data_IF_834016644958
#
_entry.id   IF_834016644958
#
_cell.length_a   1.000
_cell.length_b   1.000
_cell.length_c   1.000
_cell.angle_alpha   90.00
_cell.angle_beta   90.00
_cell.angle_gamma   90.00
#
_symmetry.space_group_name_H-M   'P 1'
#
loop_
_entity.id
_entity.type
_entity.pdbx_description
1 polymer ?
#
# COMPACT_ATOMS: atom_id res chain seq x y z
N UNK A 1 2.71 -15.34 1.38
CA UNK A 1 1.23 -14.69 2.08
C UNK A 1 0.25 -14.47 1.16
N UNK A 2 -0.83 -14.83 0.76
CA UNK A 2 -1.44 -14.11 -0.52
C UNK A 2 -2.44 -13.07 0.24
N UNK A 3 -2.03 -11.89 -0.44
CA UNK A 3 -2.60 -10.85 -0.32
C UNK A 3 -4.26 -10.74 -0.11
N UNK A 4 -4.60 -11.57 -0.44
CA UNK A 4 -6.51 -11.34 -0.46
C UNK A 4 -7.00 -10.55 0.31
N UNK A 5 -6.69 -9.71 0.50
CA UNK A 5 -7.46 -8.48 1.65
C UNK A 5 -8.52 -8.00 0.59
N UNK A 6 -9.99 -8.14 0.34
CA UNK A 6 -10.04 -7.12 -0.95
C UNK A 6 -10.21 -5.70 -0.57
N UNK A 7 -8.96 -5.30 -1.82
CA UNK A 7 -9.09 -3.32 -1.80
C UNK A 7 -10.33 -3.10 -2.13
N UNK A 8 -11.04 -1.89 -1.44
CA UNK A 8 -12.23 -1.30 -2.24
C UNK A 8 -11.78 -0.03 -2.54
N UNK A 9 -12.18 -0.22 -4.04
CA UNK A 9 -11.89 0.98 -5.07
C UNK A 9 -12.40 1.75 -4.61
N UNK A 10 -13.14 2.63 -3.93
CA UNK A 10 -13.78 4.04 -3.35
C UNK A 10 -12.85 4.10 -2.41
N UNK A 11 -11.75 3.58 -2.18
CA UNK A 11 -10.90 4.33 -0.70
C UNK A 11 -9.28 4.23 -1.07
N UNK A 12 -8.87 5.12 -0.37
CA UNK A 12 -7.19 5.48 -0.62
C UNK A 12 -6.78 3.97 -0.98
N UNK A 13 -5.46 3.67 -1.60
CA UNK A 13 -4.81 2.70 -1.20
C UNK A 13 -4.02 2.35 -0.24
N UNK A 14 -4.51 0.93 0.53
CA UNK A 14 -3.96 0.28 1.60
C UNK A 14 -3.04 0.94 2.11
N UNK A 15 -2.14 1.45 3.50
CA UNK A 15 -0.98 1.98 3.77
C UNK A 15 -0.55 0.66 4.46
N UNK A 16 0.85 0.32 4.44
CA UNK A 16 1.18 -0.95 4.80
C UNK A 16 1.78 -0.27 6.31
N UNK A 17 1.39 -1.11 7.03
CA UNK A 17 1.61 -0.54 8.86
C UNK A 17 3.02 -0.71 9.06
N UNK A 18 3.75 0.09 9.90
CA UNK A 18 5.04 0.46 10.21
C UNK A 18 5.66 -1.06 10.88
N UNK A 19 6.32 -1.37 10.89
CA UNK A 19 7.46 -2.23 11.46
C UNK A 19 7.80 -2.02 13.03
N UNK A 20 7.30 -2.40 13.79
CA UNK A 20 7.18 -2.22 15.70
C UNK A 20 7.96 -3.62 15.70
N UNK A 21 9.33 -3.06 16.14
CA UNK A 21 10.41 -4.07 16.64
C UNK A 21 9.98 -4.78 18.01
N UNK A 22 8.89 -3.89 18.96
CA UNK A 22 8.57 -4.59 20.38
C UNK A 22 7.75 -5.72 19.53
N UNK A 23 6.76 -5.34 19.09
CA UNK A 23 5.78 -6.13 18.83
C UNK A 23 6.00 -7.68 18.22
N UNK A 24 7.11 -7.35 16.98
CA UNK A 24 7.59 -8.52 16.28
C UNK A 24 8.30 -9.30 17.67
N UNK A 25 9.28 -8.49 18.78
CA UNK A 25 10.12 -9.58 19.54
C UNK A 25 8.89 -9.88 20.76
N UNK A 26 7.61 -9.19 20.83
CA UNK A 26 6.58 -10.41 22.14
C UNK A 26 6.16 -11.23 21.19
N UNK A 27 5.92 -11.36 19.43
CA UNK A 27 5.14 -12.09 18.96
C UNK A 27 6.14 -13.35 18.56
N UNK A 28 7.14 -13.11 19.16
CA UNK A 28 8.34 -14.85 19.09
C UNK A 28 8.11 -15.16 20.35
N UNK A 29 7.84 -17.08 19.88
CA UNK A 29 7.94 -17.73 21.03
C UNK A 29 8.39 -17.37 22.06
N UNK A 30 8.21 -17.93 23.66
CA UNK A 30 9.48 -17.70 24.57
C UNK A 30 10.24 -18.38 24.79
N UNK A 31 10.27 -20.02 24.13
CA UNK A 31 11.14 -20.56 23.97
C UNK A 31 12.67 -19.89 22.69
N UNK A 32 12.20 -19.02 21.88
CA UNK A 32 13.36 -18.37 21.26
C UNK A 32 13.69 -17.29 21.55
N UNK A 33 13.25 -16.92 22.72
CA UNK A 33 13.53 -15.50 23.26
C UNK A 33 14.03 -16.06 25.14
N UNK A 34 14.02 -16.97 25.01
CA UNK A 34 15.07 -18.31 26.54
C UNK A 34 15.53 -18.99 25.70
N UNK A 35 16.81 -19.09 25.49
CA UNK A 35 18.19 -20.18 25.75
C UNK A 35 17.59 -20.84 26.95
N UNK A 36 16.92 -21.85 27.01
CA UNK A 36 17.30 -23.24 28.24
C UNK A 36 18.69 -23.43 28.19
N UNK A 37 19.26 -22.53 29.08
CA UNK A 37 20.00 -23.04 30.25
C UNK A 37 20.69 -24.01 30.45
N UNK A 38 20.99 -25.44 29.61
CA UNK A 38 21.23 -26.63 30.48
C UNK A 38 22.49 -26.41 31.67
N UNK A 39 22.03 -26.11 32.55
CA UNK A 39 23.40 -26.28 33.42
C UNK A 39 24.40 -26.78 33.68
N UNK A 40 25.46 -25.99 32.87
CA UNK A 40 27.16 -26.38 32.88
C UNK A 40 27.48 -26.26 34.47
N UNK A 41 26.86 -27.44 35.64
CA UNK A 41 27.18 -26.73 36.66
C UNK A 41 28.91 -26.75 36.92
N UNK A 42 29.34 -25.61 37.28
CA UNK A 42 30.78 -25.20 37.92
C UNK A 42 31.68 -23.60 37.99
N UNK A 43 30.68 -23.06 37.53
CA UNK A 43 31.41 -21.27 37.15
C UNK A 43 30.13 -20.17 37.49
N UNK A 44 30.51 -19.70 39.25
CA UNK A 44 29.94 -18.52 39.72
C UNK A 44 30.38 -17.28 39.06
N UNK A 45 30.23 -17.16 38.13
CA UNK A 45 29.95 -15.76 37.17
C UNK A 45 28.77 -15.53 36.60
N UNK A 46 28.15 -13.96 37.59
CA UNK A 46 26.55 -13.69 36.54
C UNK A 46 26.80 -13.33 35.53
N UNK A 47 26.23 -14.53 34.96
CA UNK A 47 26.23 -14.72 33.46
C UNK A 47 24.41 -13.85 33.05
N UNK A 48 24.53 -12.73 32.45
CA UNK A 48 23.68 -12.42 32.10
C UNK A 48 22.93 -13.00 31.46
N UNK A 49 21.19 -12.55 31.84
CA UNK A 49 20.50 -14.19 31.35
C UNK A 49 20.73 -14.26 29.78
N UNK A 50 20.64 -15.03 29.23
CA UNK A 50 20.68 -15.07 27.66
C UNK A 50 19.14 -14.74 27.31
N UNK A 51 18.06 -14.85 27.85
CA UNK A 51 17.07 -14.49 27.06
C UNK A 51 17.11 -12.96 26.56
N UNK A 52 18.03 -12.14 27.59
CA UNK A 52 17.91 -10.61 27.23
C UNK A 52 18.84 -10.34 25.86
N UNK A 53 19.29 -11.74 25.69
CA UNK A 53 20.24 -11.71 24.84
C UNK A 53 19.70 -11.48 23.12
N UNK A 54 18.68 -12.04 23.01
CA UNK A 54 17.99 -12.76 21.85
C UNK A 54 17.05 -11.41 21.11
N UNK A 55 16.72 -10.81 22.50
CA UNK A 55 15.73 -9.75 22.45
C UNK A 55 16.69 -8.48 21.56
N UNK A 56 18.12 -8.14 22.39
CA UNK A 56 18.58 -7.22 22.41
C UNK A 56 19.57 -7.33 20.60
N UNK A 57 19.81 -8.36 20.52
CA UNK A 57 20.26 -8.67 19.39
C UNK A 57 19.10 -8.33 18.08
N UNK A 58 18.08 -8.79 17.96
CA UNK A 58 17.01 -8.59 17.13
C UNK A 58 17.00 -7.18 17.24
N UNK A 59 16.94 -6.09 18.35
CA UNK A 59 16.70 -5.05 18.10
C UNK A 59 17.85 -4.37 17.64
N UNK A 60 19.26 -4.74 18.09
CA UNK A 60 20.31 -4.21 17.62
C UNK A 60 20.62 -4.20 15.32
N UNK A 61 19.65 -5.68 15.72
CA UNK A 61 19.85 -6.09 14.28
C UNK A 61 19.12 -5.45 13.21
N UNK A 62 17.57 -4.85 13.64
CA UNK A 62 16.60 -3.89 13.06
C UNK A 62 17.01 -2.53 13.59
N UNK A 63 18.53 -2.36 13.82
CA UNK A 63 18.76 -0.66 13.81
C UNK A 63 19.83 -0.78 12.49
N UNK A 64 20.61 -1.89 11.78
CA UNK A 64 21.52 -2.03 11.15
C UNK A 64 21.13 -1.54 9.81
N UNK A 65 22.14 -0.47 9.13
CA UNK A 65 21.48 -0.22 7.60
C UNK A 65 21.26 -1.74 6.57
N UNK A 66 21.94 -2.95 6.79
CA UNK A 66 21.31 -3.84 5.98
C UNK A 66 19.85 -4.24 6.33
N UNK A 67 19.82 -4.10 7.33
CA UNK A 67 18.05 -4.63 7.49
C UNK A 67 17.53 -3.08 7.11
N UNK A 68 17.36 -2.19 7.21
CA UNK A 68 17.00 -0.83 6.95
C UNK A 68 16.81 -0.72 5.08
N UNK A 69 17.71 -1.16 5.01
CA UNK A 69 17.72 -1.12 3.18
C UNK A 69 17.03 -2.18 2.86
N UNK A 70 16.82 -3.66 3.15
CA UNK A 70 16.00 -4.48 2.89
C UNK A 70 14.73 -4.14 3.27
N UNK A 71 14.48 -3.87 4.26
CA UNK A 71 13.28 -3.82 5.09
C UNK A 71 12.24 -2.25 3.89
N UNK A 72 12.91 -1.09 3.48
CA UNK A 72 12.60 -0.19 2.31
C UNK A 72 12.56 -0.77 1.07
N UNK A 73 12.96 -1.39 1.23
CA UNK A 73 13.36 -2.20 -0.36
C UNK A 73 11.90 -3.35 -0.50
N UNK A 74 11.68 -3.68 0.46
CA UNK A 74 10.53 -4.89 0.67
C UNK A 74 8.88 -3.76 0.58
N UNK A 75 9.68 -2.88 1.45
CA UNK A 75 8.05 -1.81 1.56
C UNK A 75 7.49 -1.60 0.52
N UNK A 76 9.05 -0.95 -0.63
CA UNK A 76 8.51 -0.31 -1.57
C UNK A 76 8.19 -1.38 -2.46
N UNK A 77 8.27 -2.62 -2.62
CA UNK A 77 7.66 -3.55 -3.44
C UNK A 77 6.66 -3.93 -3.21
N UNK A 78 6.10 -4.48 -1.62
CA UNK A 78 4.90 -4.59 -1.56
C UNK A 78 3.60 -3.16 -1.98
N UNK A 79 4.19 -2.09 -1.55
CA UNK A 79 3.50 -1.03 -1.94
C UNK A 79 3.04 -1.05 -3.23
N UNK A 80 4.13 -1.14 -4.22
CA UNK A 80 3.87 -1.08 -5.81
C UNK A 80 2.99 -2.13 -6.33
N UNK A 81 2.74 -3.72 -5.80
CA UNK A 81 2.12 -4.27 -5.47
C UNK A 81 0.44 -4.10 -5.24
N UNK A 82 0.39 -3.23 -3.87
CA UNK A 82 -1.02 -2.82 -3.41
C UNK A 82 -1.49 -1.75 -4.40
N UNK A 83 -0.63 -0.64 -4.97
CA UNK A 83 -0.55 -0.03 -6.34
C UNK A 83 -1.63 -0.39 -7.22
N UNK A 84 -1.03 -1.50 -7.45
CA UNK A 84 -1.45 -2.19 -8.88
C UNK A 84 -2.84 -2.96 -8.63
N UNK A 85 -3.07 -3.75 -7.73
CA UNK A 85 -4.40 -4.05 -7.21
C UNK A 85 -5.53 -3.00 -7.13
N UNK A 86 -4.84 -2.27 -6.41
CA UNK A 86 -5.79 -1.22 -5.99
C UNK A 86 -6.58 -0.96 -7.55
N UNK A 87 -5.39 -0.18 -8.52
CA UNK A 87 -5.79 0.38 -9.40
C UNK A 87 -6.81 -0.94 -10.95
N UNK A 88 -6.24 -1.68 -10.50
CA UNK A 88 -6.99 -2.85 -11.26
C UNK A 88 -8.32 -3.26 -10.58
N UNK A 89 -8.54 -2.96 -9.26
CA UNK A 89 -10.15 -2.84 -8.31
C UNK A 89 -10.87 -1.38 -9.60
N UNK A 90 -10.29 -0.28 -9.42
CA UNK A 90 -10.22 1.09 -10.20
C UNK A 90 -11.08 0.59 -11.42
N UNK A 91 -10.43 -0.25 -11.94
CA UNK A 91 -10.72 -0.80 -13.97
C UNK A 91 -11.84 -1.44 -13.84
N UNK A 92 -11.30 -1.82 -12.82
CA UNK A 92 -13.17 -3.21 -12.96
C UNK A 92 -14.52 -2.80 -12.32
N UNK A 93 -14.05 -1.27 -11.89
CA UNK A 93 -15.66 -1.36 -11.25
C UNK A 93 -16.33 -0.91 -11.66
N UNK A 94 -17.94 -1.05 -11.97
CA UNK A 94 -18.70 -0.20 -12.32
C UNK A 94 -18.88 1.50 -11.20
N UNK A 95 -18.56 2.68 -12.25
CA UNK A 95 -18.56 4.12 -11.67
C UNK A 95 -19.98 4.28 -12.31
N UNK A 96 -20.52 4.43 -12.86
CA UNK A 96 -21.95 4.93 -13.69
C UNK A 96 -22.91 4.43 -12.62
N UNK A 97 -22.78 2.72 -11.46
CA UNK A 97 -23.50 2.32 -10.59
C UNK A 97 -23.06 2.78 -9.82
N UNK A 98 -21.98 2.97 -9.02
CA UNK A 98 -21.69 4.07 -8.04
C UNK A 98 -22.00 5.15 -7.75
N UNK A 99 -22.02 6.38 -8.98
CA UNK A 99 -22.52 7.70 -9.07
C UNK A 99 -23.86 7.28 -8.33
N UNK A 100 -24.94 6.69 -8.86
CA UNK A 100 -26.28 6.53 -8.85
C UNK A 100 -26.53 6.93 -6.92
N UNK A 101 -27.21 7.91 -6.83
CA UNK A 101 -27.49 8.39 -5.34
C UNK A 101 -26.41 8.66 -4.78
N UNK A 102 -25.09 9.12 -5.27
CA UNK A 102 -24.28 9.72 -4.04
C UNK A 102 -24.41 11.15 -4.37
N UNK A 103 -23.90 11.69 -3.39
CA UNK A 103 -24.10 13.33 -3.34
C UNK A 103 -22.90 13.74 -4.30
N UNK A 104 -22.87 14.90 -5.25
CA UNK A 104 -22.02 15.21 -5.89
C UNK A 104 -20.54 15.40 -5.74
N UNK A 105 -20.37 15.71 -4.52
CA UNK A 105 -18.97 16.53 -3.78
C UNK A 105 -18.32 15.37 -3.62
N UNK A 106 -18.84 13.79 -3.50
CA UNK A 106 -18.00 12.70 -2.95
C UNK A 106 -17.51 11.83 -4.71
N UNK A 107 -18.68 12.15 -5.86
CA UNK A 107 -18.19 11.54 -7.25
C UNK A 107 -16.98 12.73 -7.50
N UNK A 108 -17.11 13.79 -7.56
CA UNK A 108 -16.06 14.98 -8.06
C UNK A 108 -14.90 14.39 -6.97
N UNK A 109 -14.70 14.59 -5.95
CA UNK A 109 -13.82 14.12 -5.26
C UNK A 109 -13.01 12.55 -5.44
N UNK A 110 -14.05 11.70 -6.14
CA UNK A 110 -13.65 10.38 -6.42
C UNK A 110 -12.94 10.36 -7.83
N UNK A 111 -13.56 11.08 -8.94
CA UNK A 111 -13.05 11.78 -9.95
C UNK A 111 -11.63 12.59 -9.97
N UNK A 112 -11.68 13.09 -8.69
CA UNK A 112 -9.93 14.29 -9.04
C UNK A 112 -9.04 12.86 -8.30
N UNK A 113 -9.35 11.77 -7.46
CA UNK A 113 -8.69 10.94 -7.01
C UNK A 113 -8.03 10.15 -8.09
N UNK A 114 -8.83 9.52 -8.94
CA UNK A 114 -9.03 8.84 -10.35
C UNK A 114 -7.56 9.40 -11.25
N UNK A 115 -8.06 10.84 -11.91
CA UNK A 115 -7.37 11.29 -12.28
C UNK A 115 -6.04 11.50 -11.88
N UNK A 116 -5.91 11.60 -10.72
CA UNK A 116 -4.36 11.88 -9.88
C UNK A 116 -3.72 10.71 -9.67
N UNK A 117 -4.36 9.59 -10.02
CA UNK A 117 -3.86 8.13 -9.81
C UNK A 117 -3.80 8.19 -11.44
N UNK A 118 -4.48 8.64 -12.71
CA UNK A 118 -4.04 7.97 -13.80
C UNK A 118 -2.29 8.93 -14.36
N UNK A 119 -2.45 10.31 -13.44
CA UNK A 119 -1.55 11.07 -13.96
C UNK A 119 -0.10 10.75 -13.30
N UNK A 120 -0.02 9.60 -12.00
CA UNK A 120 1.07 9.32 -11.60
C UNK A 120 1.41 7.77 -12.25
N UNK A 121 0.45 7.52 -13.04
CA UNK A 121 0.61 6.08 -13.70
C UNK A 121 2.23 6.64 -14.67
N UNK A 122 3.20 6.20 -14.63
CA UNK A 122 4.34 6.73 -15.79
C UNK A 122 4.04 5.93 -16.92
N UNK A 123 4.29 6.42 -18.15
CA UNK A 123 4.45 5.39 -19.26
C UNK A 123 5.28 4.32 -19.39
N UNK A 124 6.02 3.71 -18.09
CA UNK A 124 7.08 2.57 -17.90
C UNK A 124 6.05 1.31 -17.84
N UNK A 125 6.16 0.63 -19.19
CA UNK A 125 5.36 -1.02 -19.22
C UNK A 125 4.18 -0.60 -19.40
N UNK A 126 3.76 -1.59 -20.50
CA UNK A 126 2.86 -1.53 -21.54
C UNK A 126 1.62 -2.25 -20.31
N UNK A 127 1.71 -2.85 -19.36
CA UNK A 127 0.55 -3.01 -18.66
C UNK A 127 -0.19 -1.86 -17.78
N UNK A 128 1.04 -0.58 -17.54
CA UNK A 128 0.62 0.42 -16.85
C UNK A 128 -0.28 1.39 -17.88
N UNK A 129 -0.20 1.45 -18.84
CA UNK A 129 -0.93 1.75 -20.16
C UNK A 129 -2.72 1.48 -20.45
N UNK A 130 -2.78 0.38 -20.54
CA UNK A 130 -3.67 -0.64 -20.17
C UNK A 130 -4.76 0.36 -19.49
N UNK A 131 -4.27 0.04 -17.70
CA UNK A 131 -5.24 0.53 -16.70
C UNK A 131 -5.13 2.34 -16.82
N UNK A 132 -4.19 3.02 -17.32
CA UNK A 132 -4.08 4.70 -17.67
C UNK A 132 -5.33 4.37 -18.70
N UNK A 133 -5.57 3.80 -19.93
CA UNK A 133 -6.81 3.92 -21.08
C UNK A 133 -8.35 3.54 -20.30
N UNK A 134 -8.00 2.99 -19.37
CA UNK A 134 -9.25 2.19 -18.76
C UNK A 134 -9.95 3.43 -17.53
N UNK A 135 -8.93 4.16 -17.15
CA UNK A 135 -9.11 5.07 -16.05
C UNK A 135 -10.03 6.09 -16.80
N UNK A 136 -8.81 6.79 -17.79
CA UNK A 136 -9.48 7.44 -18.95
C UNK A 136 -10.77 7.87 -18.86
N UNK A 137 -11.36 6.64 -19.84
CA UNK A 137 -12.37 6.16 -19.95
C UNK A 137 -13.54 6.35 -19.11
N UNK A 138 -13.42 5.97 -17.54
CA UNK A 138 -14.39 5.64 -16.86
C UNK A 138 -14.01 7.27 -16.42
N UNK A 139 -13.34 8.03 -16.34
CA UNK A 139 -13.20 9.72 -15.69
C UNK A 139 -13.86 10.23 -16.77
N UNK A 140 -14.06 10.15 -18.12
CA UNK A 140 -15.25 10.62 -19.22
C UNK A 140 -16.49 11.01 -19.14
N UNK A 141 -16.65 8.79 -19.01
CA UNK A 141 -17.79 8.80 -18.54
C UNK A 141 -18.47 9.14 -17.49
N UNK A 142 -18.02 9.01 -16.14
CA UNK A 142 -18.21 9.74 -15.60
C UNK A 142 -18.78 11.33 -15.40
N UNK A 143 -17.61 12.22 -16.32
CA UNK A 143 -17.76 13.74 -16.43
C UNK A 143 -19.11 13.86 -17.77
N UNK A 144 -19.37 13.29 -18.05
CA UNK A 144 -20.35 13.22 -19.15
C UNK A 144 -21.76 12.77 -18.35
N UNK A 145 -21.73 12.08 -17.37
CA UNK A 145 -23.28 11.58 -16.81
C UNK A 145 -23.50 13.38 -15.70
N UNK A 146 -22.43 14.16 -15.64
CA UNK A 146 -22.32 15.25 -14.02
C UNK A 146 -23.38 15.96 -15.05
N UNK A 147 -24.17 17.34 -13.90
CA UNK A 147 -24.63 18.52 -14.14
C UNK A 147 -23.66 19.13 -15.69
N UNK A 148 -24.26 19.84 -16.35
CA UNK A 148 -23.50 20.86 -17.03
C UNK A 148 -22.36 22.15 -16.64
N UNK A 149 -22.95 21.98 -14.97
CA UNK A 149 -22.06 23.39 -14.21
C UNK A 149 -20.90 22.65 -14.04
N UNK A 150 -20.89 21.67 -13.63
CA UNK A 150 -19.71 20.96 -12.93
C UNK A 150 -18.38 19.96 -14.15
N UNK A 151 -19.45 19.66 -15.16
CA UNK A 151 -18.84 19.37 -16.35
C UNK A 151 -17.85 20.63 -16.83
N UNK A 152 -18.22 21.55 -16.81
CA UNK A 152 -17.90 22.43 -17.41
C UNK A 152 -16.20 22.58 -16.53
N UNK A 153 -16.37 22.68 -15.26
CA UNK A 153 -15.20 22.89 -14.44
C UNK A 153 -14.01 21.69 -14.50
N UNK A 154 -14.70 20.78 -14.85
CA UNK A 154 -13.90 19.07 -14.89
C UNK A 154 -13.39 19.24 -16.05
N UNK A 155 -13.78 19.87 -16.95
CA UNK A 155 -13.03 19.39 -18.46
C UNK A 155 -11.39 19.56 -18.40
N UNK A 156 -10.93 20.10 -17.60
CA UNK A 156 -9.49 20.37 -17.34
C UNK A 156 -8.74 18.62 -17.10
N UNK A 157 -9.45 17.76 -16.49
CA UNK A 157 -9.47 16.38 -15.73
C UNK A 157 -9.59 15.22 -17.38
N UNK A 158 -10.23 16.28 -18.32
CA UNK A 158 -10.04 14.72 -19.17
C UNK A 158 -9.18 14.55 -19.69
N UNK A 159 -8.24 13.23 -19.94
CA UNK A 159 -6.67 13.15 -20.62
C UNK A 159 -7.05 14.01 -21.90
N UNK A 160 -6.12 14.81 -21.94
CA UNK A 160 -5.58 15.26 -23.64
C UNK A 160 -5.17 14.60 -24.21
N UNK A 161 -5.35 14.53 -25.63
CA UNK A 161 -4.84 13.75 -26.77
C UNK A 161 -4.08 14.51 -27.07
N UNK A 162 -2.61 15.00 -26.19
CA UNK A 162 -1.03 15.62 -26.78
C UNK A 162 -0.33 14.74 -26.27
N UNK A 163 -0.23 14.17 -27.25
CA UNK A 163 1.41 13.34 -27.26
C UNK A 163 1.35 12.03 -28.44
N UNK A 164 1.30 12.54 -29.55
CA UNK A 164 2.23 11.79 -30.69
C UNK A 164 3.73 11.53 -30.68
#
# INVERSE_FOLDING_TARGET
>A
MPLQKSISPYKGTPVLAEFNTEEFIQSLDSSLITCEVKELSGLNKKIRQPSICVAEFVKRFCQTANFQGWYNQKRQEANSILQELHIKTLCDTDWLDWCQGRPEVEVVDQLIRMHDKQMCLKETQGVHSKYRTGLAKHIENIISTLPPDLSSVLVNLRPSEAGS
#
